data_IF_239624277716
#
_entry.id   IF_239624277716
#
_cell.length_a   1.000
_cell.length_b   1.000
_cell.length_c   1.000
_cell.angle_alpha   90.00
_cell.angle_beta   90.00
_cell.angle_gamma   90.00
#
_symmetry.space_group_name_H-M   'P 1'
#
loop_
_entity.id
_entity.type
_entity.pdbx_description
1 polymer ?
#
# COMPACT_ATOMS: atom_id res chain seq x y z
N UNK A 1 -33.11 12.44 -18.41
CA UNK A 1 -33.95 12.01 -17.13
C UNK A 1 -33.54 10.27 -17.27
N UNK A 2 -34.07 9.50 -18.41
CA UNK A 2 -33.99 8.34 -18.55
C UNK A 2 -32.70 7.78 -17.97
N UNK A 3 -31.43 8.27 -19.20
CA UNK A 3 -29.93 7.80 -19.31
C UNK A 3 -29.71 8.08 -17.72
N UNK A 4 -29.51 9.41 -17.07
CA UNK A 4 -29.16 9.46 -15.81
C UNK A 4 -29.70 9.17 -14.54
N UNK A 5 -30.82 8.16 -15.07
CA UNK A 5 -31.15 7.12 -13.76
C UNK A 5 -30.25 5.88 -14.37
N UNK A 6 -30.10 5.52 -15.33
CA UNK A 6 -29.34 3.97 -15.61
C UNK A 6 -27.86 4.50 -15.15
N UNK A 7 -27.45 5.21 -15.16
CA UNK A 7 -25.62 5.65 -15.40
C UNK A 7 -25.99 6.27 -13.38
N UNK A 8 -26.94 6.07 -13.34
CA UNK A 8 -26.60 6.33 -11.64
C UNK A 8 -26.55 5.38 -11.03
N UNK A 9 -27.73 4.76 -11.39
CA UNK A 9 -28.12 2.79 -10.88
C UNK A 9 -26.83 1.99 -10.97
N UNK A 10 -25.83 2.38 -12.38
CA UNK A 10 -24.94 1.33 -12.48
C UNK A 10 -23.65 2.11 -11.80
N UNK A 11 -24.20 3.23 -11.72
CA UNK A 11 -22.78 3.62 -10.61
C UNK A 11 -22.68 3.55 -9.25
N UNK A 12 -24.11 3.35 -8.48
CA UNK A 12 -24.53 2.48 -7.54
C UNK A 12 -24.11 1.17 -7.22
N UNK A 13 -24.50 0.34 -8.70
CA UNK A 13 -24.10 -1.12 -8.35
C UNK A 13 -22.56 -1.14 -9.06
N UNK A 14 -21.72 -0.67 -9.24
CA UNK A 14 -20.12 -0.58 -9.22
C UNK A 14 -19.72 -0.33 -7.73
N UNK A 15 -20.14 0.41 -7.24
CA UNK A 15 -19.49 1.18 -5.62
C UNK A 15 -19.87 -0.41 -4.76
N UNK A 16 -21.27 -0.92 -5.07
CA UNK A 16 -21.14 -2.34 -4.31
C UNK A 16 -20.44 -3.07 -4.42
N UNK A 17 -20.20 -3.51 -5.88
CA UNK A 17 -19.25 -4.10 -6.27
C UNK A 17 -18.22 -4.44 -5.44
N UNK A 18 -17.31 -3.10 -5.64
CA UNK A 18 -15.92 -2.47 -5.50
C UNK A 18 -15.67 -2.74 -3.79
N UNK A 19 -16.45 -2.24 -3.10
CA UNK A 19 -16.36 -2.54 -1.78
C UNK A 19 -17.24 -3.35 -1.15
N UNK A 20 -18.91 -4.22 -1.67
CA UNK A 20 -18.99 -5.14 -0.86
C UNK A 20 -19.10 -6.29 -1.92
N UNK A 21 -19.40 -6.73 -2.89
CA UNK A 21 -19.29 -8.02 -3.45
C UNK A 21 -18.46 -8.65 -4.25
N UNK A 22 -17.32 -7.94 -4.72
CA UNK A 22 -15.75 -8.84 -4.52
C UNK A 22 -14.87 -9.11 -3.60
N UNK A 23 -14.99 -7.86 -2.76
CA UNK A 23 -14.30 -8.90 -1.43
C UNK A 23 -14.76 -10.20 -0.52
N UNK A 24 -15.86 -10.05 -0.43
CA UNK A 24 -17.09 -11.55 -0.17
C UNK A 24 -16.79 -12.29 -1.01
N UNK A 25 -16.66 -12.37 -2.25
CA UNK A 25 -17.06 -13.10 -3.85
C UNK A 25 -15.41 -13.64 -3.42
N UNK A 26 -14.45 -12.99 -3.56
CA UNK A 26 -13.18 -13.50 -3.56
C UNK A 26 -12.55 -14.30 -1.94
N UNK A 27 -12.77 -13.77 -1.07
CA UNK A 27 -13.08 -14.46 0.05
C UNK A 27 -13.56 -15.71 0.45
N UNK A 28 -14.50 -15.84 -0.54
CA UNK A 28 -15.45 -17.08 -0.02
C UNK A 28 -14.86 -18.11 -0.84
N UNK A 29 -14.45 -17.78 -2.30
CA UNK A 29 -13.79 -18.55 -3.23
C UNK A 29 -12.48 -19.06 -2.91
N UNK A 30 -11.62 -18.00 -1.96
CA UNK A 30 -10.77 -18.78 -1.59
C UNK A 30 -10.55 -19.74 -0.45
N UNK A 31 -11.16 -20.12 0.33
CA UNK A 31 -11.81 -21.24 0.96
C UNK A 31 -11.51 -22.76 0.65
N UNK A 32 -11.93 -22.53 -0.97
CA UNK A 32 -11.96 -23.78 -1.89
C UNK A 32 -10.31 -23.88 -2.63
N UNK A 33 -9.47 -23.13 -2.27
CA UNK A 33 -7.94 -22.92 -3.34
C UNK A 33 -7.03 -23.05 -2.06
N UNK A 34 -6.05 -23.96 -2.29
CA UNK A 34 -4.70 -24.60 -1.71
C UNK A 34 -3.92 -23.45 -1.54
N UNK A 35 -3.48 -22.77 -0.29
CA UNK A 35 -2.20 -22.27 -0.13
C UNK A 35 -0.79 -22.60 -0.88
N UNK A 36 0.28 -22.35 -1.57
CA UNK A 36 1.51 -22.82 -2.08
C UNK A 36 2.15 -23.54 -0.98
N UNK A 37 2.40 -24.75 -1.29
CA UNK A 37 2.23 -26.08 -0.90
C UNK A 37 4.38 -26.14 -1.33
N UNK A 38 4.69 -25.54 -2.34
CA UNK A 38 5.89 -25.92 -2.41
C UNK A 38 6.88 -24.05 -1.95
N UNK A 39 7.26 -24.97 -0.53
CA UNK A 39 8.09 -23.70 0.17
C UNK A 39 9.18 -24.21 0.70
N UNK A 40 10.41 -23.60 1.25
CA UNK A 40 11.36 -24.15 1.77
C UNK A 40 10.60 -24.29 3.59
N UNK A 41 11.48 -25.40 4.54
CA UNK A 41 11.53 -25.48 5.65
C UNK A 41 12.41 -25.41 6.49
N UNK A 42 13.88 -25.76 5.65
CA UNK A 42 14.54 -26.02 6.04
C UNK A 42 15.93 -25.31 4.73
N UNK A 43 17.36 -25.01 4.82
CA UNK A 43 18.44 -24.56 3.93
C UNK A 43 17.59 -23.28 2.76
N UNK A 44 17.15 -22.47 3.86
CA UNK A 44 17.07 -21.06 2.95
C UNK A 44 17.87 -20.59 2.19
N UNK A 45 17.68 -19.75 0.74
CA UNK A 45 18.97 -19.79 -0.17
C UNK A 45 19.34 -17.88 0.33
N UNK A 46 20.15 -17.39 0.20
CA UNK A 46 20.61 -16.24 0.31
C UNK A 46 19.67 -14.90 -0.13
N UNK A 47 20.05 -14.05 0.34
CA UNK A 47 18.67 -12.84 -0.05
C UNK A 47 19.64 -11.83 0.35
N UNK A 48 19.25 -10.38 -0.45
CA UNK A 48 19.70 -9.39 -0.22
C UNK A 48 18.36 -8.64 0.33
N UNK A 49 18.70 -7.82 1.66
CA UNK A 49 17.78 -6.80 1.90
C UNK A 49 17.91 -4.99 1.75
N UNK A 50 17.15 -4.51 1.29
CA UNK A 50 17.41 -3.42 1.04
C UNK A 50 16.78 -2.23 1.76
N UNK A 51 17.07 -1.29 2.12
CA UNK A 51 16.68 0.02 2.79
C UNK A 51 17.26 1.21 2.13
N UNK A 52 15.98 2.01 1.45
CA UNK A 52 16.36 3.15 1.24
C UNK A 52 16.26 4.21 2.59
N UNK A 53 16.37 4.71 2.99
CA UNK A 53 16.70 6.12 4.40
C UNK A 53 17.02 7.42 3.77
N UNK A 54 16.22 8.59 4.43
CA UNK A 54 16.30 10.00 4.75
C UNK A 54 15.85 10.47 5.90
N UNK A 55 16.98 10.79 6.59
CA UNK A 55 17.25 11.73 8.25
C UNK A 55 15.72 11.00 8.75
N UNK A 56 16.49 9.17 9.05
CA UNK A 56 15.35 8.63 9.49
C UNK A 56 15.95 8.14 11.12
N UNK A 57 17.52 8.87 11.56
CA UNK A 57 18.11 9.05 13.00
C UNK A 57 17.05 8.56 13.86
N UNK A 58 15.93 8.71 14.26
CA UNK A 58 15.22 8.18 15.53
C UNK A 58 14.52 6.64 15.05
N UNK A 59 14.21 5.92 13.79
CA UNK A 59 13.57 4.93 13.94
C UNK A 59 15.29 3.83 12.99
N UNK A 60 15.60 4.12 12.95
CA UNK A 60 17.00 3.76 11.79
C UNK A 60 17.47 2.10 12.89
N UNK A 61 18.00 2.97 13.62
CA UNK A 61 18.58 2.18 15.05
C UNK A 61 17.58 0.85 15.54
N UNK A 62 16.25 1.09 15.71
CA UNK A 62 15.60 -0.09 15.89
C UNK A 62 15.29 -1.40 14.76
N UNK A 63 15.22 -0.46 13.90
CA UNK A 63 15.13 -0.83 12.62
C UNK A 63 16.59 -2.47 12.67
N UNK A 64 16.98 -1.92 12.48
CA UNK A 64 18.68 -2.58 12.96
C UNK A 64 18.61 -3.52 13.55
N UNK A 65 18.03 -2.91 15.16
CA UNK A 65 18.21 -3.89 15.87
C UNK A 65 17.27 -5.11 15.35
N UNK A 66 16.20 -4.92 15.56
CA UNK A 66 14.87 -5.84 15.07
C UNK A 66 15.28 -7.03 13.66
N UNK A 67 16.31 -6.38 12.98
CA UNK A 67 17.25 -7.11 11.94
C UNK A 67 17.91 -8.23 12.35
N UNK A 68 18.96 -7.77 13.56
CA UNK A 68 19.70 -8.77 14.58
C UNK A 68 18.52 -10.05 15.54
N UNK A 69 17.45 -9.65 15.89
CA UNK A 69 16.89 -10.59 16.30
C UNK A 69 16.20 -11.84 14.94
N UNK A 70 16.44 -11.67 13.64
CA UNK A 70 15.79 -12.84 12.60
C UNK A 70 16.46 -13.89 13.23
N UNK A 71 15.23 -14.73 12.57
CA UNK A 71 15.59 -16.30 12.58
C UNK A 71 16.02 -16.54 11.32
N UNK A 72 16.87 -15.53 10.53
CA UNK A 72 17.57 -16.42 9.21
C UNK A 72 18.47 -16.17 9.92
N UNK A 73 19.44 -16.81 8.54
CA UNK A 73 20.73 -17.32 9.18
C UNK A 73 21.99 -16.09 8.41
N UNK A 74 22.60 -15.35 9.43
CA UNK A 74 23.02 -13.99 9.06
C UNK A 74 24.38 -13.92 8.04
N UNK A 75 24.80 -15.50 7.75
CA UNK A 75 25.67 -15.98 6.65
C UNK A 75 24.83 -15.34 5.33
N UNK A 76 23.75 -16.03 5.20
CA UNK A 76 22.56 -15.75 4.34
C UNK A 76 22.29 -14.36 3.73
N UNK A 77 22.67 -13.45 4.37
CA UNK A 77 22.09 -12.10 4.41
C UNK A 77 23.08 -10.94 3.91
N UNK A 78 22.82 -10.17 2.58
CA UNK A 78 23.37 -9.18 2.50
C UNK A 78 22.56 -8.15 2.83
N UNK A 79 23.46 -7.16 3.22
CA UNK A 79 22.06 -6.08 3.86
C UNK A 79 22.64 -4.55 3.22
N UNK A 80 21.85 -4.00 1.95
CA UNK A 80 22.18 -2.54 1.53
C UNK A 80 21.02 -1.69 2.00
N UNK A 81 22.05 -0.53 2.38
CA UNK A 81 21.55 0.81 3.23
C UNK A 81 21.49 1.97 2.42
N UNK A 82 20.75 2.91 2.02
CA UNK A 82 20.76 3.84 1.15
C UNK A 82 20.77 5.29 1.50
N UNK A 83 21.84 5.51 1.90
CA UNK A 83 21.06 6.91 2.62
C UNK A 83 21.21 8.33 1.93
N UNK A 84 19.85 8.55 1.26
CA UNK A 84 19.71 10.03 0.18
C UNK A 84 19.92 10.86 1.03
N UNK A 85 21.02 11.72 0.99
CA UNK A 85 21.92 12.89 1.38
C UNK A 85 21.14 13.25 2.72
N UNK A 86 21.56 12.28 4.03
CA UNK A 86 20.69 12.52 5.49
C UNK A 86 21.64 13.31 5.90
N UNK A 87 20.74 14.56 6.81
CA UNK A 87 21.42 15.58 7.28
C UNK A 87 21.65 15.80 8.57
N UNK A 88 21.00 14.34 9.13
CA UNK A 88 21.37 14.12 10.48
C UNK A 88 22.00 12.70 10.88
N UNK A 89 21.48 12.37 11.98
CA UNK A 89 22.82 11.18 12.91
C UNK A 89 22.22 9.29 11.78
N UNK A 90 21.37 9.76 11.30
CA UNK A 90 21.11 8.55 10.63
C UNK A 90 22.68 7.63 10.04
N UNK A 91 23.13 8.52 9.30
CA UNK A 91 24.55 7.74 8.46
C UNK A 91 25.51 7.32 9.55
N UNK A 92 26.22 7.71 11.02
CA UNK A 92 26.55 7.56 11.56
C UNK A 92 26.22 6.66 12.26
N UNK A 93 24.62 6.54 12.53
CA UNK A 93 24.23 5.20 13.41
C UNK A 93 23.92 4.21 12.26
N UNK A 94 23.90 3.78 11.24
CA UNK A 94 24.41 2.86 10.06
C UNK A 94 25.21 2.29 10.51
N UNK A 95 26.51 2.91 10.45
CA UNK A 95 27.77 2.89 10.16
C UNK A 95 28.23 2.01 11.76
N UNK A 96 27.71 2.42 12.81
CA UNK A 96 27.95 1.87 14.32
C UNK A 96 27.66 0.32 14.07
N UNK A 97 26.76 -0.11 13.28
CA UNK A 97 26.14 -1.49 13.04
C UNK A 97 27.18 -2.28 12.13
N UNK A 98 27.80 -1.78 11.32
CA UNK A 98 28.86 -2.39 9.90
C UNK A 98 29.34 -3.94 10.94
N UNK A 99 29.82 -3.46 11.71
CA UNK A 99 30.62 -4.62 12.55
C UNK A 99 29.67 -6.03 12.59
N UNK A 100 28.49 -5.75 12.54
CA UNK A 100 27.41 -6.13 13.43
C UNK A 100 26.88 -7.53 11.97
N UNK A 101 27.07 -7.17 11.42
CA UNK A 101 26.40 -7.47 9.67
C UNK A 101 27.73 -8.05 9.13
N UNK A 102 28.02 -9.19 8.78
CA UNK A 102 28.84 -9.98 7.87
C UNK A 102 29.11 -9.56 6.40
N UNK A 103 27.59 -8.98 5.69
CA UNK A 103 27.98 -8.67 4.46
C UNK A 103 26.50 -7.11 4.28
N UNK A 104 27.29 -6.25 4.74
CA UNK A 104 26.70 -4.76 5.32
C UNK A 104 27.39 -3.89 4.54
N UNK A 105 26.73 -3.18 3.19
CA UNK A 105 27.54 -1.66 2.46
C UNK A 105 26.38 -0.49 3.19
N UNK A 106 26.44 0.19 3.22
CA UNK A 106 26.07 1.79 3.44
C UNK A 106 26.09 2.20 2.18
N UNK A 107 25.46 3.21 1.00
CA UNK A 107 25.72 4.06 -0.15
C UNK A 107 25.02 5.27 0.08
N UNK A 108 25.93 6.26 -0.04
CA UNK A 108 25.58 7.45 0.39
C UNK A 108 25.77 8.10 -0.33
N UNK A 109 24.64 9.04 -0.66
CA UNK A 109 24.07 9.85 -1.70
C UNK A 109 24.17 11.38 -1.77
N UNK A 110 25.55 12.27 -1.81
CA UNK A 110 25.87 13.50 -1.75
C UNK A 110 24.62 14.36 -2.12
N UNK A 111 23.45 14.33 -3.24
CA UNK A 111 22.66 14.92 -3.09
C UNK A 111 20.88 14.34 -3.43
N UNK A 112 19.97 14.67 -3.40
CA UNK A 112 19.05 14.06 -2.94
C UNK A 112 18.45 13.88 -4.34
N UNK A 113 18.26 11.83 -4.29
CA UNK A 113 17.73 11.30 -5.68
C UNK A 113 16.64 10.60 -5.46
N UNK A 114 16.17 10.83 -4.16
CA UNK A 114 14.54 10.20 -4.12
C UNK A 114 14.83 8.83 -3.83
N UNK A 115 13.49 7.86 -3.20
CA UNK A 115 12.98 7.07 -2.99
C UNK A 115 13.68 5.95 -4.23
N UNK A 116 13.44 5.71 -5.26
CA UNK A 116 12.89 5.13 -6.36
C UNK A 116 14.43 5.30 -7.34
N UNK A 117 15.14 6.45 -7.06
CA UNK A 117 16.45 5.87 -7.56
C UNK A 117 17.82 5.54 -6.81
N UNK A 118 17.05 5.54 -5.54
CA UNK A 118 18.34 4.51 -4.32
C UNK A 118 17.43 3.72 -4.82
N UNK A 119 16.52 3.24 -4.64
CA UNK A 119 15.73 1.41 -4.89
C UNK A 119 16.59 0.96 -5.77
N UNK A 120 16.63 1.66 -7.05
CA UNK A 120 17.38 1.15 -8.01
C UNK A 120 18.43 0.84 -8.25
N UNK A 121 19.32 1.74 -7.51
CA UNK A 121 20.94 1.41 -7.66
C UNK A 121 20.66 0.41 -6.56
N UNK A 122 19.74 0.61 -4.84
CA UNK A 122 20.29 -0.57 -4.34
C UNK A 122 19.95 -2.30 -5.29
N UNK A 123 19.21 -2.33 -5.81
CA UNK A 123 19.06 -3.48 -6.59
C UNK A 123 19.96 -4.24 -7.38
N UNK A 124 20.77 -2.85 -8.45
CA UNK A 124 22.22 -2.92 -9.09
C UNK A 124 22.90 -3.90 -8.36
N UNK A 125 22.97 -3.30 -7.21
CA UNK A 125 24.35 -3.88 -6.40
C UNK A 125 23.86 -5.04 -5.36
N UNK A 126 22.60 -5.23 -5.89
CA UNK A 126 22.42 -6.90 -4.93
C UNK A 126 22.94 -8.17 -5.19
N UNK A 127 23.59 -9.15 -4.75
CA UNK A 127 24.19 -9.85 -4.94
C UNK A 127 22.92 -11.32 -5.32
N UNK A 128 21.85 -11.32 -4.37
CA UNK A 128 21.18 -12.35 -4.59
C UNK A 128 20.12 -12.09 -5.67
N UNK A 129 19.33 -13.16 -5.80
CA UNK A 129 18.39 -13.65 -6.78
C UNK A 129 16.84 -13.16 -5.58
N UNK A 130 17.16 -13.05 -4.40
CA UNK A 130 15.65 -12.63 -3.57
C UNK A 130 15.97 -11.32 -3.20
N UNK A 131 15.01 -10.20 -3.17
CA UNK A 131 15.61 -9.60 -2.55
C UNK A 131 14.38 -8.92 -1.91
N UNK A 132 14.54 -8.40 -0.04
CA UNK A 132 13.86 -7.76 0.04
C UNK A 132 13.66 -6.16 0.72
N UNK A 133 12.72 -5.80 -0.26
CA UNK A 133 12.29 -4.11 0.30
C UNK A 133 11.92 -4.11 1.11
N UNK A 134 12.08 -3.17 1.74
CA UNK A 134 11.47 -2.74 3.60
C UNK A 134 11.89 -0.92 3.57
N UNK A 135 11.02 -0.38 4.32
CA UNK A 135 11.50 0.96 4.36
C UNK A 135 12.09 1.20 5.99
N UNK A 136 13.14 1.80 6.42
CA UNK A 136 13.60 2.29 7.50
C UNK A 136 12.70 2.54 8.57
N UNK A 137 11.73 2.63 8.66
CA UNK A 137 10.40 2.72 9.90
C UNK A 137 9.75 1.53 10.27
N UNK A 138 9.84 0.51 9.41
CA UNK A 138 9.13 -0.67 9.47
C UNK A 138 9.61 -1.74 10.18
N UNK A 139 9.77 -2.01 11.21
CA UNK A 139 9.95 -3.26 12.33
C UNK A 139 9.98 -5.11 11.94
N UNK A 140 10.63 -5.45 12.20
CA UNK A 140 10.22 -6.99 11.75
C UNK A 140 10.25 -7.62 12.95
N UNK A 141 9.56 -8.89 12.72
CA UNK A 141 9.37 -9.58 13.83
C UNK A 141 10.23 -11.27 13.47
N UNK A 142 10.69 -11.82 14.46
CA UNK A 142 11.82 -12.81 13.95
C UNK A 142 11.42 -13.61 13.07
N UNK A 143 10.69 -14.03 12.60
CA UNK A 143 10.18 -15.05 11.55
C UNK A 143 9.66 -14.35 10.27
N UNK A 144 9.66 -13.03 10.22
CA UNK A 144 9.63 -12.34 8.84
C UNK A 144 10.29 -12.42 7.62
N UNK A 145 11.38 -12.58 7.83
CA UNK A 145 12.67 -13.41 6.81
C UNK A 145 12.20 -14.53 6.50
N UNK A 146 12.05 -15.66 7.01
CA UNK A 146 11.88 -16.76 7.13
C UNK A 146 10.50 -17.29 6.41
N UNK A 147 9.35 -16.41 6.96
CA UNK A 147 8.31 -16.38 6.12
C UNK A 147 7.93 -16.10 4.80
N UNK A 148 8.46 -14.67 4.53
CA UNK A 148 8.51 -13.99 2.53
C UNK A 148 9.09 -15.27 1.81
N UNK A 149 10.48 -15.43 2.70
CA UNK A 149 11.23 -16.33 1.87
C UNK A 149 11.01 -17.50 1.50
N UNK A 150 10.73 -18.39 2.44
CA UNK A 150 9.95 -19.91 2.41
C UNK A 150 9.15 -19.82 1.07
N UNK A 151 8.07 -19.10 0.16
CA UNK A 151 7.54 -19.26 -1.03
C UNK A 151 8.50 -19.51 -2.24
N UNK A 152 9.55 -18.94 -2.31
CA UNK A 152 10.49 -18.39 -3.36
C UNK A 152 10.88 -19.86 -3.66
N UNK A 153 10.56 -20.72 -2.66
CA UNK A 153 10.76 -22.43 -3.64
C UNK A 153 10.21 -22.68 -4.85
N UNK A 154 8.96 -21.80 -5.11
CA UNK A 154 8.18 -21.97 -5.97
C UNK A 154 8.71 -21.02 -7.21
N UNK A 155 9.02 -21.53 -8.26
CA UNK A 155 9.68 -20.66 -9.18
C UNK A 155 8.17 -19.82 -9.77
N UNK A 156 7.24 -19.84 -10.13
CA UNK A 156 6.18 -19.11 -10.57
C UNK A 156 6.00 -17.87 -9.79
N UNK A 157 6.50 -18.03 -8.22
CA UNK A 157 6.58 -16.42 -7.63
C UNK A 157 7.63 -15.85 -7.51
N UNK A 158 6.75 -14.53 -7.91
CA UNK A 158 7.39 -13.66 -8.22
C UNK A 158 7.80 -12.41 -7.24
N UNK A 159 6.67 -12.42 -6.50
CA UNK A 159 6.45 -11.10 -5.08
C UNK A 159 5.89 -11.74 -4.39
N UNK A 160 6.16 -11.73 -2.90
CA UNK A 160 5.55 -12.19 -1.60
C UNK A 160 5.55 -10.80 -0.90
N UNK A 161 4.11 -10.33 -0.39
CA UNK A 161 4.23 -9.26 0.65
C UNK A 161 4.09 -9.86 1.75
N UNK A 162 4.62 -8.48 2.42
CA UNK A 162 4.34 -9.60 4.03
C UNK A 162 2.83 -8.77 4.66
N UNK A 163 2.52 -8.68 6.03
CA UNK A 163 1.26 -8.56 6.85
C UNK A 163 1.57 -7.20 7.57
N UNK A 164 1.61 -6.61 7.59
CA UNK A 164 1.41 -5.11 7.91
C UNK A 164 0.49 -4.96 9.19
N UNK A 165 1.18 -4.65 10.66
CA UNK A 165 0.70 -4.61 11.74
C UNK A 165 0.60 -2.81 12.55
N UNK A 166 0.16 -2.18 12.77
CA UNK A 166 -0.15 -1.05 13.23
C UNK A 166 0.15 -0.77 14.90
N UNK A 167 1.00 -0.31 15.12
CA UNK A 167 1.47 -0.19 16.89
C UNK A 167 1.26 1.57 16.60
N UNK A 168 1.12 1.40 18.25
CA UNK A 168 1.02 2.91 18.81
C UNK A 168 -0.16 3.24 18.51
N UNK A 169 -1.69 3.03 18.28
CA UNK A 169 -2.45 3.03 18.27
C UNK A 169 -3.21 4.13 19.32
N UNK A 170 -3.53 5.07 19.25
CA UNK A 170 -4.79 5.95 20.27
C UNK A 170 -6.22 5.40 20.35
N UNK A 171 -6.81 4.57 21.53
CA UNK A 171 -8.04 4.57 21.46
C UNK A 171 -9.15 5.68 20.91
N UNK A 172 -8.74 6.67 21.03
CA UNK A 172 -9.46 7.96 20.36
C UNK A 172 -9.86 8.05 18.76
N UNK A 173 -8.15 7.98 18.12
CA UNK A 173 -7.85 7.58 17.14
C UNK A 173 -8.82 7.62 15.33
N UNK A 174 -8.42 7.87 14.49
CA UNK A 174 -9.10 7.29 13.07
C UNK A 174 -8.84 5.92 12.78
N UNK A 175 -7.98 5.51 13.77
CA UNK A 175 -7.02 3.98 14.31
C UNK A 175 -8.00 2.78 13.76
N UNK A 176 -8.94 2.71 14.60
CA UNK A 176 -9.96 1.77 14.65
C UNK A 176 -10.61 1.27 13.25
N UNK A 177 -11.19 2.82 12.45
CA UNK A 177 -11.68 2.53 11.36
C UNK A 177 -10.60 2.39 9.89
N UNK A 178 -9.55 2.41 10.56
CA UNK A 178 -8.97 2.26 9.58
C UNK A 178 -7.82 0.87 9.84
N UNK A 179 -8.21 0.24 10.84
CA UNK A 179 -7.54 -1.06 10.72
C UNK A 179 -8.75 -2.19 10.22
N UNK A 180 -9.97 -2.05 10.79
CA UNK A 180 -10.92 -2.61 9.93
C UNK A 180 -10.72 -2.54 8.83
N UNK A 181 -10.38 -1.67 8.00
CA UNK A 181 -10.20 -1.67 6.14
C UNK A 181 -9.38 -2.27 6.04
N UNK A 182 -7.59 -2.12 6.60
CA UNK A 182 -6.59 -2.98 6.09
C UNK A 182 -7.37 -4.38 6.89
N UNK A 183 -7.60 -4.83 7.62
CA UNK A 183 -7.60 -5.89 8.17
C UNK A 183 -8.74 -6.92 7.03
N UNK A 184 -9.84 -5.79 6.42
CA UNK A 184 -10.40 -6.16 4.69
C UNK A 184 -9.94 -6.35 4.06
N UNK A 185 -8.68 -5.96 3.71
CA UNK A 185 -7.59 -5.08 2.80
C UNK A 185 -6.74 -6.25 2.15
N UNK A 186 -6.10 -7.13 3.57
CA UNK A 186 -5.57 -8.06 4.04
C UNK A 186 -6.03 -9.03 3.01
N UNK A 187 -7.52 -9.35 3.92
CA UNK A 187 -7.76 -11.01 3.52
C UNK A 187 -8.14 -10.56 2.09
N UNK A 188 -8.39 -9.47 1.54
CA UNK A 188 -9.09 -9.68 0.29
C UNK A 188 -7.54 -9.79 -1.20
N UNK A 189 -6.52 -9.11 -0.90
CA UNK A 189 -5.19 -9.66 -1.38
C UNK A 189 -4.46 -10.73 -0.97
N UNK A 190 -4.64 -11.57 0.30
CA UNK A 190 -4.67 -13.43 0.48
C UNK A 190 -5.42 -13.98 -0.51
N UNK A 191 -6.50 -13.86 -0.57
CA UNK A 191 -7.58 -14.25 -1.41
C UNK A 191 -7.71 -14.17 -3.17
N UNK A 192 -6.73 -13.14 -3.50
CA UNK A 192 -6.75 -13.04 -5.05
C UNK A 192 -4.99 -13.56 -5.10
N UNK A 193 -4.43 -14.03 -4.20
CA UNK A 193 -2.76 -14.53 -4.35
C UNK A 193 -3.85 -16.17 -4.20
N UNK A 194 -4.32 -16.76 -3.18
CA UNK A 194 -5.00 -18.21 -3.63
C UNK A 194 -5.29 -18.03 -4.47
N UNK A 195 -6.37 -17.72 -5.05
CA UNK A 195 -7.20 -17.87 -6.54
C UNK A 195 -6.65 -17.84 -7.84
N UNK A 196 -5.94 -16.49 -8.04
CA UNK A 196 -5.34 -16.31 -9.29
C UNK A 196 -3.75 -16.08 -9.00
N UNK A 197 -3.24 -16.09 -7.95
CA UNK A 197 -1.47 -15.71 -7.45
C UNK A 197 -1.27 -14.22 -8.11
N UNK A 198 -2.32 -13.32 -7.96
CA UNK A 198 -3.06 -12.06 -8.68
C UNK A 198 -3.30 -11.11 -7.24
N UNK A 199 -2.28 -11.01 -5.83
CA UNK A 199 -2.26 -10.25 -5.15
C UNK A 199 -2.40 -9.14 -5.76
N UNK A 200 -3.39 -7.74 -5.72
CA UNK A 200 -3.26 -6.49 -6.13
C UNK A 200 -2.64 -5.24 -5.44
N UNK A 201 -1.21 -5.18 -5.26
CA UNK A 201 -0.71 -4.72 -4.83
C UNK A 201 0.09 -4.60 -3.22
N UNK A 202 1.24 -4.99 -2.59
CA UNK A 202 1.62 -4.66 -1.27
C UNK A 202 1.26 -3.75 -1.08
N UNK A 203 1.89 -3.59 0.63
CA UNK A 203 1.91 -2.60 1.57
C UNK A 203 2.75 -1.68 1.19
N UNK A 204 3.70 -1.77 0.60
CA UNK A 204 5.06 -1.14 0.50
C UNK A 204 6.26 -0.70 1.56
N UNK A 205 6.06 -1.35 3.08
CA UNK A 205 6.87 -1.12 3.77
C UNK A 205 7.36 -2.31 3.42
N UNK A 206 7.28 -3.15 3.35
CA UNK A 206 7.57 -4.65 3.47
C UNK A 206 7.54 -5.54 2.88
N UNK A 207 8.15 -6.06 1.51
CA UNK A 207 7.79 -7.02 0.91
C UNK A 207 9.10 -7.81 0.10
N UNK A 208 9.36 -9.23 -0.48
CA UNK A 208 9.97 -9.97 -1.05
C UNK A 208 9.83 -9.94 -2.55
N UNK A 209 11.13 -9.79 -3.56
CA UNK A 209 10.62 -10.38 -4.94
C UNK A 209 11.95 -11.01 -5.64
N UNK A 210 11.40 -11.39 -6.42
CA UNK A 210 12.84 -11.98 -7.40
C UNK A 210 13.41 -11.10 -8.26
N UNK A 211 14.72 -10.78 -7.96
CA UNK A 211 15.73 -9.90 -8.89
C UNK A 211 15.64 -10.15 -10.38
N UNK A 212 15.59 -10.94 -11.21
CA UNK A 212 15.15 -11.46 -12.13
C UNK A 212 13.76 -10.79 -12.92
N UNK A 213 12.81 -10.30 -11.86
CA UNK A 213 11.29 -10.06 -12.00
C UNK A 213 11.74 -8.43 -12.15
N UNK A 214 12.69 -7.69 -12.04
CA UNK A 214 12.64 -6.32 -11.59
C UNK A 214 13.42 -5.97 -12.76
N UNK A 215 12.75 -4.67 -13.11
CA UNK A 215 13.47 -3.67 -14.44
C UNK A 215 13.48 -2.41 -13.41
N UNK A 216 14.10 -1.04 -13.81
CA UNK A 216 14.39 0.10 -12.88
C UNK A 216 13.05 0.67 -13.46
N UNK A 217 12.56 1.04 -12.42
CA UNK A 217 11.05 1.72 -11.70
C UNK A 217 11.20 3.07 -12.82
N UNK A 218 10.61 3.72 -12.77
CA UNK A 218 11.06 5.11 -13.37
C UNK A 218 10.83 6.10 -12.00
N UNK A 219 11.57 7.23 -12.21
CA UNK A 219 11.84 7.86 -11.01
C UNK A 219 10.79 9.22 -10.48
N UNK A 220 9.66 9.49 -11.44
CA UNK A 220 8.72 10.35 -11.79
C UNK A 220 7.36 9.73 -10.66
N UNK A 221 7.72 7.69 -11.06
CA UNK A 221 6.26 7.71 -9.94
C UNK A 221 6.61 7.91 -8.37
N UNK A 222 5.42 7.95 -8.02
CA UNK A 222 4.88 8.27 -6.50
C UNK A 222 4.61 6.57 -5.62
N UNK A 223 4.18 5.39 -6.42
CA UNK A 223 3.95 4.36 -5.78
C UNK A 223 4.58 2.79 -6.57
N UNK A 224 5.61 3.08 -5.93
CA UNK A 224 6.65 1.77 -6.65
C UNK A 224 6.50 0.44 -6.11
N UNK A 225 5.97 0.22 -5.37
CA UNK A 225 4.90 -0.72 -4.88
C UNK A 225 4.18 -1.80 -6.17
N UNK A 226 3.55 -0.66 -5.91
CA UNK A 226 2.13 -1.02 -7.01
C UNK A 226 2.67 -1.08 -8.28
N UNK A 227 3.91 -0.46 -8.65
CA UNK A 227 4.26 -0.49 -9.98
C UNK A 227 5.37 -1.83 -10.23
N UNK A 228 6.06 -2.56 -8.95
CA UNK A 228 6.73 -3.68 -9.01
C UNK A 228 5.98 -4.44 -9.67
N UNK A 229 4.85 -4.44 -8.60
CA UNK A 229 3.90 -5.65 -8.37
C UNK A 229 2.86 -6.10 -9.72
N UNK A 230 3.06 -4.49 -10.13
CA UNK A 230 2.08 -4.97 -11.89
C UNK A 230 2.88 -5.52 -12.94
N UNK A 231 4.19 -4.91 -12.52
CA UNK A 231 5.44 -5.26 -13.72
C UNK A 231 5.86 -7.26 -13.52
N UNK A 232 5.67 -7.66 -12.30
CA UNK A 232 5.74 -8.68 -11.74
C UNK A 232 4.75 -9.96 -12.63
N UNK A 233 3.61 -9.40 -11.66
CA UNK A 233 2.44 -10.18 -12.90
C UNK A 233 2.02 -9.77 -14.53
N UNK A 234 2.88 -8.62 -14.90
CA UNK A 234 2.81 -8.75 -16.70
C UNK A 234 3.80 -9.55 -17.10
N UNK A 235 5.09 -9.98 -16.19
CA UNK A 235 5.68 -10.87 -16.84
C UNK A 235 4.73 -12.36 -16.28
N UNK A 236 4.34 -12.51 -16.06
CA UNK A 236 3.27 -14.21 -15.92
C UNK A 236 3.60 -14.63 -14.52
N UNK A 237 4.25 -13.99 -13.58
CA UNK A 237 4.59 -14.54 -12.05
C UNK A 237 3.48 -14.18 -11.28
N UNK A 238 3.65 -14.64 -10.08
CA UNK A 238 2.52 -14.17 -9.23
C UNK A 238 2.98 -13.81 -8.34
N UNK A 239 2.13 -13.39 -7.80
CA UNK A 239 2.21 -12.36 -6.57
C UNK A 239 1.15 -12.75 -5.69
N UNK A 240 1.39 -13.03 -3.80
CA UNK A 240 0.98 -13.46 -2.63
C UNK A 240 1.35 -12.68 -2.06
N UNK A 241 0.26 -12.86 -0.72
CA UNK A 241 0.46 -12.23 0.30
C UNK A 241 1.20 -13.12 1.72
N UNK A 242 1.70 -13.05 2.33
CA UNK A 242 1.85 -14.24 3.34
C UNK A 242 1.83 -13.53 4.81
N UNK A 243 0.57 -14.34 5.46
CA UNK A 243 -0.20 -14.11 6.83
C UNK A 243 1.00 -14.37 7.87
N UNK A 244 1.23 -14.64 8.24
CA UNK A 244 2.50 -15.35 9.00
C UNK A 244 4.08 -14.33 9.08
N UNK A 245 4.07 -13.22 7.95
CA UNK A 245 5.25 -12.46 7.89
C UNK A 245 4.58 -10.81 8.49
N UNK A 246 4.63 -10.92 9.84
CA UNK A 246 4.71 -9.76 10.72
C UNK A 246 5.45 -8.97 10.32
N UNK A 247 4.96 -7.88 10.06
CA UNK A 247 5.97 -6.59 9.86
C UNK A 247 5.02 -5.40 10.63
N UNK A 248 5.90 -4.14 11.56
CA UNK A 248 5.62 -3.16 12.51
C UNK A 248 5.67 -1.63 11.96
N UNK A 249 4.50 -0.81 11.79
CA UNK A 249 4.61 0.62 11.47
C UNK A 249 3.89 1.35 12.25
N UNK A 250 4.39 2.41 12.46
CA UNK A 250 3.89 3.68 13.63
C UNK A 250 3.51 4.04 12.96
N UNK A 251 1.81 4.63 13.21
CA UNK A 251 0.70 5.26 12.18
C UNK A 251 0.95 7.41 12.47
N UNK A 252 1.29 8.12 11.71
CA UNK A 252 0.55 9.17 12.31
C UNK A 252 -0.48 9.24 12.58
N UNK A 253 -0.69 10.33 13.90
CA UNK A 253 -1.83 10.49 14.18
C UNK A 253 -2.77 11.91 13.84
N UNK A 254 -1.90 12.45 12.66
CA UNK A 254 -1.91 13.59 12.47
C UNK A 254 -3.47 13.73 10.87
N UNK A 255 -4.37 13.86 11.12
CA UNK A 255 -5.45 13.70 9.68
C UNK A 255 -5.00 14.23 8.38
N UNK A 256 -4.57 15.59 8.89
CA UNK A 256 -4.36 16.26 7.78
C UNK A 256 -2.36 15.76 6.57
N UNK A 257 -1.90 15.43 7.80
CA UNK A 257 -0.56 14.84 6.80
C UNK A 257 -1.05 13.57 6.20
N UNK A 258 -1.54 12.51 6.91
CA UNK A 258 -2.63 11.42 6.50
C UNK A 258 -3.45 11.79 4.81
N UNK A 259 -4.47 12.62 4.85
CA UNK A 259 -4.58 13.46 4.09
C UNK A 259 -4.40 13.46 2.74
N UNK A 260 -3.19 14.49 2.70
CA UNK A 260 -1.58 15.09 2.04
C UNK A 260 -0.79 13.41 1.42
N UNK A 261 -0.59 12.74 1.94
CA UNK A 261 -0.48 11.35 1.58
C UNK A 261 -1.35 10.44 0.74
N UNK A 262 -2.40 10.35 1.14
CA UNK A 262 -3.54 10.05 0.21
C UNK A 262 -3.62 10.44 -1.03
N UNK A 263 -3.73 11.81 -1.00
CA UNK A 263 -3.53 12.60 -2.44
C UNK A 263 -2.30 12.51 -3.14
N UNK A 264 -1.31 11.93 -2.58
CA UNK A 264 0.12 12.01 -3.28
C UNK A 264 0.07 10.20 -4.01
N UNK A 265 -0.45 9.08 -3.29
CA UNK A 265 -0.73 8.05 -3.56
C UNK A 265 -1.98 7.59 -4.59
N UNK A 266 -2.66 9.06 -4.15
CA UNK A 266 -3.74 8.72 -5.72
C UNK A 266 -3.57 9.06 -7.64
N UNK A 267 -2.12 9.87 -7.15
CA UNK A 267 -1.77 10.69 -7.86
C UNK A 267 -0.73 9.36 -8.53
N UNK A 268 0.09 8.26 -7.97
CA UNK A 268 0.74 7.56 -8.17
C UNK A 268 -0.05 6.27 -8.82
N UNK A 269 -1.05 6.33 -7.92
CA UNK A 269 -2.37 5.52 -8.55
C UNK A 269 -2.97 5.31 -10.10
N UNK A 270 -3.04 6.76 -10.24
CA UNK A 270 -3.39 7.05 -12.02
C UNK A 270 -1.78 7.01 -12.66
N UNK A 271 -1.34 7.17 -12.34
CA UNK A 271 0.31 6.64 -12.88
C UNK A 271 0.90 5.01 -13.47
N UNK A 272 0.23 4.80 -12.52
CA UNK A 272 0.25 3.00 -12.22
C UNK A 272 -0.66 2.91 -13.60
N UNK A 273 -1.98 3.45 -13.33
CA UNK A 273 -3.03 3.26 -14.27
C UNK A 273 -2.34 3.42 -15.63
N UNK A 274 -2.20 4.31 -16.20
CA UNK A 274 -1.74 4.69 -17.04
C UNK A 274 -0.48 3.92 -17.84
N UNK A 275 0.09 3.16 -17.10
CA UNK A 275 1.14 2.34 -17.49
C UNK A 275 0.74 1.20 -17.68
N UNK A 276 -0.29 0.86 -16.74
CA UNK A 276 -0.74 -0.93 -16.75
C UNK A 276 -2.37 -1.04 -17.53
N UNK A 277 -2.94 0.19 -17.30
CA UNK A 277 -4.17 0.03 -18.21
C UNK A 277 -4.35 -0.86 -19.31
N UNK A 278 -3.31 -1.18 -20.23
CA UNK A 278 -3.63 -2.98 -21.15
C UNK A 278 -4.27 -4.01 -20.27
N UNK A 279 -3.67 -4.42 -19.29
CA UNK A 279 -3.84 -5.50 -18.13
C UNK A 279 -5.48 -5.79 -17.99
N UNK A 280 -6.22 -4.71 -17.87
CA UNK A 280 -7.55 -4.73 -18.02
C UNK A 280 -8.02 -5.33 -18.69
N UNK A 281 -7.70 -5.45 -19.87
CA UNK A 281 -7.82 -6.31 -21.32
C UNK A 281 -7.63 -7.55 -21.38
N UNK A 282 -7.12 -8.17 -20.37
CA UNK A 282 -6.19 -9.62 -20.90
C UNK A 282 -7.76 -10.76 -20.59
N UNK A 283 -8.75 -10.18 -20.15
CA UNK A 283 -9.81 -11.07 -19.55
C UNK A 283 -9.55 -12.17 -18.98
N UNK A 284 -8.77 -12.34 -18.07
CA UNK A 284 -8.00 -13.36 -17.00
C UNK A 284 -8.76 -13.22 -15.74
N UNK A 285 -8.57 -13.64 -14.50
CA UNK A 285 -8.47 -13.32 -13.03
C UNK A 285 -7.57 -12.10 -12.72
N UNK A 286 -6.32 -12.15 -13.29
CA UNK A 286 -5.46 -10.70 -12.92
C UNK A 286 -6.20 -9.74 -13.52
N UNK A 287 -6.89 -9.35 -14.49
CA UNK A 287 -7.58 -7.99 -15.28
C UNK A 287 -8.45 -7.76 -14.01
N UNK A 288 -9.38 -9.19 -13.86
CA UNK A 288 -10.87 -9.16 -13.37
C UNK A 288 -10.47 -8.65 -11.67
N UNK A 289 -9.15 -8.81 -11.41
CA UNK A 289 -8.82 -8.69 -10.19
C UNK A 289 -8.52 -7.16 -10.12
N UNK A 290 -7.34 -6.46 -10.87
CA UNK A 290 -7.14 -5.02 -11.18
C UNK A 290 -8.50 -4.32 -11.09
N UNK A 291 -9.33 -4.43 -12.25
CA UNK A 291 -10.41 -3.92 -12.36
C UNK A 291 -11.77 -3.79 -10.93
N UNK A 292 -12.14 -4.68 -10.19
CA UNK A 292 -12.80 -4.74 -9.07
C UNK A 292 -12.32 -3.84 -7.82
N UNK A 293 -11.05 -4.41 -7.82
CA UNK A 293 -10.34 -4.28 -6.53
C UNK A 293 -9.43 -2.76 -6.76
N UNK A 294 -8.94 -2.54 -7.64
CA UNK A 294 -8.39 -1.08 -7.78
C UNK A 294 -8.94 -0.12 -8.71
N UNK A 295 -9.17 -0.62 -10.17
CA UNK A 295 -9.35 0.25 -10.93
C UNK A 295 -11.07 1.09 -10.38
N UNK A 296 -11.88 0.15 -10.34
CA UNK A 296 -13.28 0.56 -9.41
C UNK A 296 -12.92 1.79 -8.47
N UNK A 297 -12.09 1.80 -7.72
CA UNK A 297 -11.96 2.31 -6.67
C UNK A 297 -11.33 3.60 -7.04
N UNK A 298 -10.35 3.62 -8.11
CA UNK A 298 -9.81 4.84 -8.08
C UNK A 298 -10.67 5.69 -8.59
N UNK A 299 -11.46 5.42 -9.39
CA UNK A 299 -12.60 5.85 -10.99
C UNK A 299 -13.90 6.88 -9.42
N UNK A 300 -13.95 5.48 -8.66
CA UNK A 300 -15.32 5.73 -8.01
C UNK A 300 -15.55 7.24 -7.07
N UNK A 301 -14.69 7.95 -6.89
CA UNK A 301 -14.68 9.32 -6.63
C UNK A 301 -16.25 10.33 -7.94
N UNK A 302 -15.07 10.38 -8.90
CA UNK A 302 -15.94 10.49 -9.77
C UNK A 302 -17.49 10.07 -10.00
N UNK A 303 -17.68 8.66 -10.21
CA UNK A 303 -19.27 8.28 -10.09
C UNK A 303 -19.90 8.73 -8.74
N UNK A 304 -19.64 9.22 -7.82
CA UNK A 304 -20.12 9.45 -6.35
C UNK A 304 -20.77 10.87 -6.61
N UNK A 305 -19.37 11.95 -7.54
CA UNK A 305 -20.11 12.72 -7.77
C UNK A 305 -21.03 12.80 -8.81
N UNK A 306 -21.01 12.13 -9.70
CA UNK A 306 -22.06 11.73 -10.65
C UNK A 306 -23.39 11.88 -9.64
N UNK A 307 -23.50 10.80 -9.15
CA UNK A 307 -24.78 10.21 -8.26
C UNK A 307 -25.32 11.35 -7.30
N UNK A 308 -24.33 11.97 -6.92
CA UNK A 308 -24.88 12.72 -5.82
C UNK A 308 -25.10 14.21 -6.72
N UNK A 309 -24.99 14.25 -7.69
CA UNK A 309 -25.23 15.78 -8.97
C UNK A 309 -26.66 14.71 -9.02
N UNK A 310 -26.51 14.00 -10.15
CA UNK A 310 -27.84 13.50 -10.46
C UNK A 310 -29.13 12.82 -9.68
N UNK A 311 -28.84 12.22 -8.57
CA UNK A 311 -30.21 12.25 -7.83
C UNK A 311 -30.66 13.95 -7.37
N UNK A 312 -30.39 14.92 -7.41
CA UNK A 312 -30.59 16.16 -7.11
C UNK A 312 -31.49 16.39 -8.42
N UNK A 313 -31.06 16.40 -9.02
CA UNK A 313 -32.40 16.28 -10.47
C UNK A 313 -33.01 15.14 -10.89
N UNK A 314 -33.06 14.59 -9.54
CA UNK A 314 -34.22 13.29 -9.62
C UNK A 314 -35.05 13.39 -8.11
N UNK A 315 -35.08 14.08 -7.33
CA UNK A 315 -35.43 14.20 -5.97
C UNK A 315 -37.07 13.68 -6.17
N UNK A 316 -37.55 14.66 -7.20
CA UNK A 316 -39.03 15.21 -7.34
C UNK A 316 -39.56 13.50 -7.75
N UNK A 317 -38.97 12.74 -8.15
CA UNK A 317 -39.37 11.77 -9.27
C UNK A 317 -39.97 10.12 -7.83
N UNK A 318 -38.82 9.81 -7.37
CA UNK A 318 -39.01 8.64 -6.59
C UNK A 318 -38.13 9.25 -5.37
N UNK A 319 -38.62 8.95 -4.09
CA UNK A 319 -38.62 9.15 -2.38
C UNK A 319 -36.73 8.40 -2.63
N UNK A 320 -36.35 7.47 -3.09
CA UNK A 320 -35.49 6.37 -3.12
C UNK A 320 -34.01 7.59 -3.75
N UNK A 321 -34.40 8.64 -4.76
CA UNK A 321 -33.30 9.97 -5.12
C UNK A 321 -33.14 10.63 -4.01
N UNK A 322 -33.85 10.70 -3.59
CA UNK A 322 -34.17 11.62 -1.91
C UNK A 322 -32.97 11.15 -0.96
N UNK A 323 -33.08 9.79 -0.40
CA UNK A 323 -32.26 9.28 0.27
C UNK A 323 -30.59 9.49 -0.38
N UNK A 324 -30.52 8.98 -1.81
CA UNK A 324 -29.24 8.75 -2.25
C UNK A 324 -28.73 10.24 -2.12
N UNK A 325 -29.60 11.30 -2.13
CA UNK A 325 -28.74 12.48 -2.42
C UNK A 325 -27.93 12.93 -0.85
N UNK A 326 -28.75 12.45 -0.09
CA UNK A 326 -29.01 12.69 1.64
C UNK A 326 -27.67 12.12 2.13
N UNK A 327 -27.38 10.75 1.42
CA UNK A 327 -26.51 9.83 1.77
C UNK A 327 -24.94 10.59 1.34
N UNK A 328 -25.23 11.43 0.61
CA UNK A 328 -24.10 12.23 -0.27
C UNK A 328 -23.54 13.74 0.32
N UNK A 329 -24.86 14.69 0.82
CA UNK A 329 -24.89 15.38 1.19
C UNK A 329 -24.63 15.61 2.68
N UNK A 330 -25.34 14.43 3.51
CA UNK A 330 -25.35 14.46 5.06
C UNK A 330 -23.41 14.64 5.31
N UNK A 331 -22.69 13.19 4.98
CA UNK A 331 -21.31 13.97 5.20
C UNK A 331 -20.90 14.84 5.50
N UNK A 332 -20.67 15.56 4.39
CA UNK A 332 -20.16 17.16 3.67
C UNK A 332 -20.55 17.95 5.24
N UNK A 333 -21.95 17.60 5.12
CA UNK A 333 -22.73 18.56 6.25
C UNK A 333 -22.25 18.60 7.75
N UNK A 334 -21.83 17.20 8.24
CA UNK A 334 -20.96 16.63 9.67
C UNK A 334 -19.92 16.93 9.66
N UNK A 335 -18.90 17.68 8.64
CA UNK A 335 -17.76 18.43 9.15
C UNK A 335 -17.77 19.23 9.93
N UNK A 336 -18.85 20.34 10.03
CA UNK A 336 -19.13 21.46 10.76
C UNK A 336 -19.01 21.30 12.32
N UNK A 337 -20.24 20.07 12.48
CA UNK A 337 -20.20 19.72 13.86
C UNK A 337 -19.35 18.95 14.45
N UNK A 338 -18.51 18.23 13.74
CA UNK A 338 -17.24 17.50 13.99
C UNK A 338 -15.81 18.74 14.79
N UNK A 339 -15.93 19.42 13.96
CA UNK A 339 -15.16 20.51 14.12
C UNK A 339 -15.38 21.40 15.33
N UNK A 340 -16.63 21.65 15.34
CA UNK A 340 -17.01 21.79 16.92
C UNK A 340 -16.93 20.99 17.79
N UNK A 341 -17.24 20.30 17.66
CA UNK A 341 -17.11 19.30 18.93
C UNK A 341 -15.82 18.87 19.60
N UNK A 342 -14.28 18.66 18.49
CA UNK A 342 -13.57 18.41 18.96
C UNK A 342 -12.80 19.93 19.53
N UNK A 343 -13.46 20.84 19.18
CA UNK A 343 -13.34 22.01 20.44
C UNK A 343 -13.29 22.13 21.58
N UNK A 344 -15.03 21.08 21.89
CA UNK A 344 -15.24 21.40 23.38
C UNK A 344 -15.23 20.26 24.11
N UNK A 345 -14.13 19.30 23.07
CA UNK A 345 -13.39 17.59 24.00
C UNK A 345 -14.95 16.67 23.43
N UNK A 346 -15.88 17.01 22.44
CA UNK A 346 -16.58 16.08 22.28
C UNK A 346 -16.35 14.94 21.24
N UNK A 347 -16.58 14.23 21.21
CA UNK A 347 -15.82 12.63 20.01
C UNK A 347 -16.88 11.93 19.79
N UNK A 348 -17.66 11.84 18.37
CA UNK A 348 -17.99 10.98 17.95
C UNK A 348 -17.55 9.96 17.08
N UNK A 349 -17.41 8.41 17.69
CA UNK A 349 -16.48 7.05 17.33
C UNK A 349 -16.93 7.10 15.66
N UNK A 350 -18.48 7.25 15.37
CA UNK A 350 -19.27 6.71 14.29
C UNK A 350 -19.08 7.96 13.62
N UNK A 351 -19.23 8.89 13.71
CA UNK A 351 -19.35 10.34 12.56
C UNK A 351 -17.67 10.23 12.19
N UNK A 352 -16.66 9.51 12.71
CA UNK A 352 -15.28 10.02 12.16
C UNK A 352 -15.06 8.79 11.31
N UNK A 353 -15.83 7.29 11.33
CA UNK A 353 -15.92 6.70 9.63
C UNK A 353 -16.67 7.25 8.46
N UNK A 354 -17.57 7.99 8.63
CA UNK A 354 -18.15 8.69 7.48
C UNK A 354 -17.13 9.58 6.81
N UNK A 355 -16.56 10.67 8.24
CA UNK A 355 -15.70 11.52 7.69
C UNK A 355 -14.34 11.34 7.43
N UNK A 356 -13.93 10.15 7.50
CA UNK A 356 -12.51 9.34 6.98
C UNK A 356 -12.67 8.97 5.30
N UNK A 357 -13.70 8.09 5.17
CA UNK A 357 -14.38 7.95 4.04
C UNK A 357 -14.48 8.97 3.34
N UNK A 358 -15.26 9.70 3.45
CA UNK A 358 -15.46 11.28 2.53
C UNK A 358 -14.27 11.46 2.37
N UNK A 359 -13.39 11.91 3.55
CA UNK A 359 -11.67 12.60 2.77
C UNK A 359 -11.08 11.66 2.18
N UNK A 360 -11.18 10.19 2.22
CA UNK A 360 -10.45 9.65 1.48
C UNK A 360 -10.69 9.61 0.00
N UNK A 361 -12.00 9.62 -0.54
CA UNK A 361 -12.61 9.75 -1.79
C UNK A 361 -12.67 11.29 -2.34
N UNK A 362 -12.63 12.52 -1.43
CA UNK A 362 -11.80 13.44 -1.92
C UNK A 362 -10.24 14.03 -1.87
N UNK A 363 -9.78 13.10 -1.12
CA UNK A 363 -8.12 12.63 -1.91
C UNK A 363 -7.92 11.80 -3.21
N UNK A 364 -8.72 10.93 -3.28
CA UNK A 364 -8.22 10.21 -4.34
C UNK A 364 -8.91 11.29 -5.69
N UNK A 365 -10.07 12.08 -5.69
CA UNK A 365 -10.11 12.62 -6.45
C UNK A 365 -9.52 13.65 -6.76
N UNK A 366 -9.05 14.49 -6.06
CA UNK A 366 -7.62 15.73 -5.94
C UNK A 366 -6.29 15.04 -6.42
N UNK A 367 -6.28 13.81 -6.02
CA UNK A 367 -4.97 13.02 -6.50
C UNK A 367 -4.80 12.82 -8.30
N UNK A 368 -6.14 12.56 -8.41
CA UNK A 368 -6.39 12.53 -10.32
C UNK A 368 -6.07 14.20 -10.87
N UNK A 369 -6.25 14.93 -9.99
CA UNK A 369 -5.64 16.45 -10.82
C UNK A 369 -4.52 16.68 -10.53
N UNK A 370 -3.78 16.44 -9.40
CA UNK A 370 -2.09 16.52 -9.32
C UNK A 370 -1.77 15.13 -10.56
N UNK A 371 -2.32 14.30 -10.47
CA UNK A 371 -1.63 13.62 -11.74
C UNK A 371 -1.80 14.03 -13.50
N UNK A 372 -2.59 14.79 -13.16
CA UNK A 372 -2.92 15.66 -14.86
C UNK A 372 -2.61 16.80 -14.96
N UNK A 373 -1.86 17.22 -13.85
CA UNK A 373 -0.56 18.37 -14.13
C UNK A 373 0.67 18.19 -13.67
N UNK A 374 1.06 16.77 -13.93
CA UNK A 374 2.03 16.24 -14.65
C UNK A 374 2.58 16.25 -12.98
N UNK A 375 3.18 15.09 -12.68
CA UNK A 375 4.44 14.65 -11.10
C UNK A 375 5.80 14.84 -12.05
N UNK A 376 6.78 15.94 -11.13
CA UNK A 376 7.85 16.01 -11.71
C UNK A 376 9.01 15.60 -10.86
N UNK A 377 8.49 14.86 -9.82
CA UNK A 377 9.31 14.40 -8.89
C UNK A 377 8.67 13.38 -7.69
N UNK A 378 9.35 12.20 -7.21
CA UNK A 378 8.99 11.45 -6.45
C UNK A 378 9.59 11.44 -5.25
N UNK A 379 10.19 12.87 -5.26
CA UNK A 379 10.94 13.16 -3.83
C UNK A 379 10.23 13.27 -2.45
N UNK A 380 10.30 12.67 -1.06
CA UNK A 380 9.23 12.56 -0.44
C UNK A 380 10.08 13.20 0.90
N UNK A 381 8.78 13.73 1.53
CA UNK A 381 9.47 14.91 3.08
C UNK A 381 9.04 13.31 3.79
N UNK A 382 10.31 12.69 4.77
CA UNK A 382 9.73 12.07 5.97
C UNK A 382 8.11 12.44 6.72
N UNK A 383 7.61 11.43 7.08
CA UNK A 383 6.42 11.32 7.73
C UNK A 383 6.84 12.30 9.32
N UNK A 384 6.35 13.25 9.60
CA UNK A 384 6.27 13.41 11.03
C UNK A 384 5.55 12.07 12.12
N UNK A 385 6.26 11.29 12.78
CA UNK A 385 5.98 10.53 13.50
C UNK A 385 6.18 10.49 15.18
N UNK A 386 5.20 10.07 16.00
CA UNK A 386 5.03 10.49 17.34
C UNK A 386 6.11 9.62 18.10
N UNK A 387 7.11 9.32 18.00
CA UNK A 387 8.29 9.11 18.14
C UNK A 387 9.65 10.08 18.68
#
# INVERSE_FOLDING_TARGET
MFIIEIILWLGVGLIIHSYVIYPKMVQYFARFRKTNEMIYTDDFPHITIIIPAHNEEKVIRQKLETLLQTNYDFNRIQLLIGADNCQDETGEIIRSYESKFQDMKLIEFQERQGKIKVVNKLVQEAKHDIIIMTDANVLFDAKTLPELVKHFKNPKIGLVDSRMEHFGLKDTGISHAENGYISNEVQTKNAEGKIWGAMMGPFGGCFAFRKVCFEPIPTHFLVDDFYLNMLILQKGYQCINEQNAFVYEDVSNESWIEFKRKIRISAGNFQNLSQFWPMLLRFDGISYAFFSHKFLRWILPFFMLFIWIGSSFLIHKHFAYSIINALFTLPLALYIPDYIGKKIGIHFKWLRYILHFTSMNIALFLGFFKFLRGVKSSIWEPTKRLQ
#
